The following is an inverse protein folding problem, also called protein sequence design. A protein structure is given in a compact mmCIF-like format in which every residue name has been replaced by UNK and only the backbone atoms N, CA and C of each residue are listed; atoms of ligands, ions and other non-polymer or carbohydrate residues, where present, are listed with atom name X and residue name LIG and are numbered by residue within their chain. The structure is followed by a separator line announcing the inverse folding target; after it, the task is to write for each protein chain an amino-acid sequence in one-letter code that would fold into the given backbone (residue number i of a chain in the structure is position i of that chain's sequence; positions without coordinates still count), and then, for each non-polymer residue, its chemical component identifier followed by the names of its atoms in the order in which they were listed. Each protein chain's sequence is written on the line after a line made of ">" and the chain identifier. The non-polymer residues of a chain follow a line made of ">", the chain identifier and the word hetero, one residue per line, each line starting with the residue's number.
data_IF_988889465769
#
_entry.id   IF_988889465769
#
_cell.length_a   1.000
_cell.length_b   1.000
_cell.length_c   1.000
_cell.angle_alpha   90.00
_cell.angle_beta   90.00
_cell.angle_gamma   90.00
#
_symmetry.space_group_name_H-M   'P 1'
#
loop_
_entity.id
_entity.type
_entity.pdbx_description
1 polymer ?
#
# COMPACT_ATOMS: atom_id res chain seq x y z
N UNK A 1 -11.32 8.63 10.37
CA UNK A 1 -11.10 8.35 8.77
C UNK A 1 -11.17 9.35 8.26
N UNK A 2 -10.58 9.44 7.38
CA UNK A 2 -9.88 10.04 5.63
C UNK A 2 -10.81 11.25 5.32
N UNK A 3 -10.44 12.56 5.42
CA UNK A 3 -11.03 13.80 5.13
C UNK A 3 -10.81 14.18 3.60
N UNK A 4 -9.97 13.57 3.16
CA UNK A 4 -10.02 13.64 1.95
C UNK A 4 -10.34 12.75 1.04
N UNK A 5 -11.12 13.81 -0.16
CA UNK A 5 -11.72 12.81 -1.22
C UNK A 5 -11.32 12.30 -2.20
N UNK A 6 -11.46 10.94 -2.72
CA UNK A 6 -10.99 10.09 -3.67
C UNK A 6 -11.87 10.57 -5.13
N UNK A 7 -12.83 11.25 -4.87
CA UNK A 7 -14.04 11.67 -6.16
C UNK A 7 -14.07 10.42 -6.61
N UNK A 8 -14.53 8.99 -5.55
CA UNK A 8 -14.93 8.13 -6.00
C UNK A 8 -16.07 7.29 -5.40
N UNK A 9 -17.43 6.71 -5.85
CA UNK A 9 -18.48 6.42 -4.78
C UNK A 9 -18.05 5.09 -4.74
N UNK A 10 -19.12 4.32 -3.82
CA UNK A 10 -19.44 2.78 -3.90
C UNK A 10 -20.59 2.52 -4.61
N UNK A 11 -20.67 1.42 -4.38
CA UNK A 11 -21.57 1.11 -5.40
C UNK A 11 -23.32 1.58 -5.15
N UNK A 12 -23.38 2.37 -3.78
CA UNK A 12 -24.84 2.42 -3.43
C UNK A 12 -24.61 3.77 -3.61
N UNK A 13 -24.21 5.17 -4.45
CA UNK A 13 -23.64 6.13 -4.45
C UNK A 13 -23.24 6.78 -3.18
N UNK A 14 -23.07 6.34 -1.84
CA UNK A 14 -22.20 7.04 -1.22
C UNK A 14 -21.00 7.59 -1.37
N UNK A 15 -20.15 8.11 -0.66
CA UNK A 15 -18.59 8.46 -0.83
C UNK A 15 -18.00 7.87 -0.42
N UNK A 16 -17.02 7.61 -1.39
CA UNK A 16 -16.06 6.21 -1.11
C UNK A 16 -14.40 7.00 -0.79
N UNK A 17 -14.36 6.79 0.62
CA UNK A 17 -13.00 7.13 1.59
C UNK A 17 -12.15 5.77 1.63
N UNK A 18 -10.91 6.45 1.62
CA UNK A 18 -9.56 5.15 1.96
C UNK A 18 -9.09 5.70 2.71
N UNK A 19 -8.51 4.35 3.33
CA UNK A 19 -7.32 4.76 4.94
C UNK A 19 -6.52 3.45 4.16
N UNK A 20 -5.39 3.78 4.48
CA UNK A 20 -3.98 2.86 3.88
C UNK A 20 -3.61 2.52 5.88
N UNK A 21 -3.26 0.86 5.44
CA UNK A 21 -2.93 0.37 6.96
C UNK A 21 -1.23 -0.43 6.21
N UNK A 22 -0.56 -0.84 7.10
CA UNK A 22 0.51 -1.25 6.72
C UNK A 22 0.98 -1.86 8.18
N UNK A 23 2.00 -2.93 7.75
CA UNK A 23 2.49 -3.39 9.38
C UNK A 23 4.41 -3.01 9.37
N UNK A 24 5.11 -3.11 10.27
CA UNK A 24 6.67 -3.01 9.98
C UNK A 24 7.06 -3.64 11.49
N UNK A 25 8.14 -4.37 11.45
CA UNK A 25 9.02 -4.63 12.60
C UNK A 25 9.16 -3.06 13.39
N UNK A 26 8.88 -3.43 14.66
CA UNK A 26 9.42 -1.96 15.75
C UNK A 26 10.20 -0.87 15.89
N UNK A 27 11.76 -1.60 14.94
CA UNK A 27 12.64 -1.05 15.03
C UNK A 27 12.79 -0.29 13.50
N UNK A 28 11.97 -0.36 13.23
CA UNK A 28 12.39 0.74 12.03
C UNK A 28 11.18 1.87 12.11
N UNK A 29 11.72 3.13 12.37
CA UNK A 29 10.98 4.04 12.98
C UNK A 29 10.28 4.92 12.07
N UNK A 30 10.65 5.08 10.86
CA UNK A 30 10.34 5.80 9.59
C UNK A 30 8.92 5.68 9.16
N UNK A 31 8.38 4.22 8.98
CA UNK A 31 7.30 3.83 8.63
C UNK A 31 5.78 4.56 8.97
N UNK A 32 6.01 5.29 10.02
CA UNK A 32 4.82 6.67 9.95
C UNK A 32 4.54 7.70 9.12
N UNK A 33 6.37 8.33 8.63
CA UNK A 33 6.64 9.21 7.65
C UNK A 33 6.37 8.48 6.35
N UNK A 34 6.57 7.49 6.12
CA UNK A 34 5.91 6.51 4.89
C UNK A 34 5.04 6.58 4.67
N UNK A 35 4.25 6.24 5.62
CA UNK A 35 2.36 6.04 5.27
C UNK A 35 2.00 7.24 4.65
N UNK A 36 2.79 8.58 5.95
CA UNK A 36 2.35 10.15 5.94
C UNK A 36 2.67 10.42 4.26
N UNK A 37 3.96 10.38 3.75
CA UNK A 37 4.10 10.37 1.83
C UNK A 37 3.36 9.71 1.46
N UNK A 38 2.57 8.52 1.15
CA UNK A 38 1.84 7.83 1.05
C UNK A 38 0.20 8.63 0.77
N UNK A 39 -0.16 9.10 2.16
CA UNK A 39 -1.55 9.99 2.05
C UNK A 39 -1.20 11.40 1.51
N UNK A 40 -0.11 12.02 1.44
CA UNK A 40 0.24 13.15 0.92
C UNK A 40 0.28 13.11 -0.65
N UNK A 41 0.76 11.93 -1.18
CA UNK A 41 0.46 12.09 -2.83
C UNK A 41 -0.91 11.71 -3.39
N UNK A 42 -1.83 10.89 -2.26
CA UNK A 42 -3.19 10.78 -2.65
C UNK A 42 -4.04 12.61 -2.75
N UNK A 43 -3.38 12.91 -1.34
CA UNK A 43 -4.11 14.52 -0.54
C UNK A 43 -3.94 15.69 -1.87
N UNK A 44 -2.69 15.39 -2.79
CA UNK A 44 -2.14 16.46 -3.10
C UNK A 44 -2.55 16.39 -5.01
N UNK A 45 -3.45 15.31 -4.97
CA UNK A 45 -4.20 14.75 -6.22
C UNK A 45 -3.17 14.44 -7.25
N UNK A 46 -1.51 13.80 -6.88
CA UNK A 46 -0.59 13.49 -7.69
C UNK A 46 -0.97 11.96 -7.44
N UNK A 47 -1.39 11.35 -7.04
CA UNK A 47 -2.11 10.03 -7.48
C UNK A 47 -3.15 9.48 -6.77
N UNK A 48 -3.73 9.08 -8.01
CA UNK A 48 -5.48 8.61 -7.55
C UNK A 48 -5.86 6.96 -6.99
N UNK A 49 -5.76 6.83 -5.58
CA UNK A 49 -5.25 5.92 -5.19
C UNK A 49 -6.29 4.39 -5.39
N UNK A 50 -6.63 3.33 -5.71
CA UNK A 50 -6.82 2.11 -6.03
C UNK A 50 -5.67 1.25 -5.70
N UNK A 51 -6.44 -0.33 -5.31
CA UNK A 51 -5.75 -1.25 -5.54
C UNK A 51 -4.83 -1.66 -6.64
N UNK A 52 -3.51 -2.06 -6.66
CA UNK A 52 -2.99 -2.47 -7.89
C UNK A 52 -1.88 -2.16 -8.11
N UNK A 53 -1.53 -1.13 -7.40
CA UNK A 53 -0.21 0.03 -7.91
C UNK A 53 0.99 -0.22 -7.09
N UNK A 54 1.86 0.75 -7.43
CA UNK A 54 3.01 0.84 -6.85
C UNK A 54 3.30 2.51 -6.24
N UNK A 55 3.53 2.41 -5.51
CA UNK A 55 4.09 4.44 -5.26
C UNK A 55 5.73 4.35 -5.18
N UNK A 56 6.54 4.23 -6.20
CA UNK A 56 7.84 4.60 -5.97
C UNK A 56 8.42 5.08 -5.14
N UNK A 57 9.49 5.30 -4.77
CA UNK A 57 10.24 5.97 -3.71
C UNK A 57 9.62 6.59 -1.80
N UNK A 58 8.58 5.36 -1.80
CA UNK A 58 7.39 6.26 -0.52
C UNK A 58 8.39 6.23 0.53
N UNK A 59 9.40 4.92 0.41
CA UNK A 59 10.27 4.50 1.31
C UNK A 59 11.47 5.52 1.13
N UNK A 60 12.52 5.15 0.34
CA UNK A 60 13.49 5.64 -0.03
C UNK A 60 13.79 7.24 0.29
N UNK A 61 12.31 7.98 0.17
CA UNK A 61 12.62 9.43 0.79
C UNK A 61 12.63 9.86 2.16
N UNK A 62 12.15 8.47 2.83
CA UNK A 62 12.56 8.58 4.34
C UNK A 62 13.25 8.13 4.58
N UNK A 63 14.22 6.59 4.41
CA UNK A 63 15.64 6.22 4.80
C UNK A 63 16.03 5.62 3.09
N UNK A 64 16.61 6.12 2.74
CA UNK A 64 17.39 5.88 1.46
C UNK A 64 18.59 3.94 1.74
N UNK A 65 18.98 3.80 3.02
CA UNK A 65 19.61 2.68 3.03
C UNK A 65 19.56 1.81 3.36
N UNK A 66 18.01 1.47 3.05
CA UNK A 66 16.81 -0.05 3.42
C UNK A 66 16.90 -0.63 1.79
N UNK A 67 16.52 -1.94 2.29
CA UNK A 67 16.50 -2.43 0.91
C UNK A 67 15.28 -2.50 -0.05
N UNK A 68 13.92 -2.18 0.82
CA UNK A 68 12.68 -2.02 0.31
C UNK A 68 12.12 -0.56 0.34
N UNK A 69 12.48 0.10 -1.00
CA UNK A 69 12.21 1.35 -1.25
C UNK A 69 10.94 1.97 -2.22
N UNK A 70 10.02 1.38 -2.14
CA UNK A 70 8.87 1.48 -2.97
C UNK A 70 7.53 0.74 -1.94
N UNK A 71 6.63 1.13 -2.26
CA UNK A 71 5.49 0.53 -1.81
C UNK A 71 4.33 0.00 -2.17
N UNK A 72 4.15 -1.24 -2.68
CA UNK A 72 3.15 -2.10 -3.53
C UNK A 72 1.46 -1.31 -2.63
N UNK A 73 0.71 -1.33 -3.09
CA UNK A 73 -0.36 -0.54 -3.16
C UNK A 73 -1.97 -1.69 -3.32
N UNK A 74 -2.07 -2.51 -2.19
CA UNK A 74 -3.23 -4.04 -2.81
C UNK A 74 -3.77 -3.72 -1.43
N UNK A 75 -5.13 -5.18 -1.75
CA UNK A 75 -6.07 -5.04 -0.81
C UNK A 75 -5.42 -6.07 0.26
N UNK A 76 -5.70 -5.84 1.42
CA UNK A 76 -5.36 -6.02 2.68
C UNK A 76 -5.94 -7.87 2.83
N UNK A 77 -4.50 -8.33 3.09
CA UNK A 77 -4.28 -9.92 2.91
C UNK A 77 -4.31 -10.39 4.37
N UNK A 78 -3.47 -9.77 5.03
CA UNK A 78 -2.87 -10.07 6.36
C UNK A 78 -3.90 -9.93 7.25
N UNK A 79 -5.30 -9.20 7.23
CA UNK A 79 -6.95 -8.79 7.68
C UNK A 79 -8.23 -9.68 8.01
N UNK A 80 -7.74 -10.62 6.45
CA UNK A 80 -8.93 -10.82 6.30
C UNK A 80 -9.47 -10.82 5.12
N UNK A 81 -11.22 -11.13 5.13
CA UNK A 81 -11.93 -10.33 4.48
C UNK A 81 -12.57 -9.03 4.45
N UNK A 82 -12.60 -8.97 5.85
CA UNK A 82 -13.41 -7.27 5.82
C UNK A 82 -12.54 -6.57 5.45
N UNK A 83 -12.73 -5.25 4.34
CA UNK A 83 -11.76 -4.64 4.08
C UNK A 83 -12.21 -3.22 4.05
N UNK A 84 -13.83 -3.09 4.29
CA UNK A 84 -14.25 -2.33 4.14
C UNK A 84 -15.05 -1.66 5.77
N UNK A 85 -15.37 -0.21 5.90
CA UNK A 85 -16.11 0.11 7.24
C UNK A 85 -17.52 0.87 6.24
N UNK A 86 -18.64 0.30 7.16
CA UNK A 86 -19.38 0.78 6.58
C UNK A 86 -20.33 1.98 7.80
N UNK A 87 -20.33 3.38 6.87
CA UNK A 87 -20.54 4.38 7.97
C UNK A 87 -21.89 5.33 6.88
N UNK A 88 -22.65 5.65 8.07
CA UNK A 88 -24.30 5.79 7.60
C UNK A 88 -24.28 7.04 6.13
N UNK A 89 -23.30 7.58 6.29
CA UNK A 89 -23.03 8.65 4.58
C UNK A 89 -22.10 8.62 4.14
N UNK A 90 -20.90 7.06 4.05
CA UNK A 90 -19.74 6.87 3.28
C UNK A 90 -19.52 5.29 3.43
N UNK A 91 -18.82 5.40 2.74
CA UNK A 91 -18.25 3.87 2.76
C UNK A 91 -16.55 4.35 2.63
N UNK A 92 -15.67 3.63 3.75
CA UNK A 92 -14.05 3.34 4.27
C UNK A 92 -14.18 2.44 3.82
N UNK A 93 -12.77 2.01 2.33
CA UNK A 93 -12.13 1.20 2.15
C UNK A 93 -10.77 1.20 2.51
N UNK A 94 -10.09 0.08 3.19
CA UNK A 94 -9.01 -0.30 3.69
C UNK A 94 -8.12 -0.81 2.64
N UNK A 95 -6.82 0.30 2.42
CA UNK A 95 -5.67 -0.74 1.06
C UNK A 95 -4.72 -0.61 2.23
N UNK A 96 -3.82 -2.24 1.89
CA UNK A 96 -2.39 -2.14 2.62
C UNK A 96 -1.47 -1.53 1.68
N UNK A 97 -0.48 -1.06 2.60
CA UNK A 97 0.54 -1.22 1.88
C UNK A 97 1.91 -2.01 2.11
N UNK A 98 2.34 -2.49 1.23
CA UNK A 98 3.50 -3.53 1.36
C UNK A 98 4.53 -2.65 0.90
N UNK A 99 5.91 -3.00 1.97
CA UNK A 99 6.81 -3.07 1.17
C UNK A 99 7.53 -3.49 0.27
N UNK A 100 8.46 -3.13 -1.10
CA UNK A 100 9.13 -3.87 -2.25
C UNK A 100 10.10 -3.34 -2.15
N UNK A 101 11.26 -3.93 -2.91
CA UNK A 101 12.21 -3.46 -3.85
C UNK A 101 11.99 -3.20 -5.28
N UNK A 102 13.25 -2.66 -5.93
CA UNK A 102 13.46 -2.35 -6.91
C UNK A 102 13.40 -3.46 -8.16
N UNK A 103 13.69 -4.69 -7.64
CA UNK A 103 13.21 -5.84 -8.57
C UNK A 103 11.85 -6.16 -8.48
N UNK A 104 11.27 -6.42 -7.49
CA UNK A 104 9.43 -6.08 -7.54
C UNK A 104 9.27 -5.39 -7.96
N UNK A 105 9.66 -4.17 -7.93
CA UNK A 105 8.75 -2.90 -8.69
C UNK A 105 8.84 -3.24 -10.08
N UNK A 106 10.04 -3.91 -10.98
CA UNK A 106 9.98 -4.28 -12.26
C UNK A 106 9.17 -5.36 -12.27
N UNK A 107 9.44 -6.29 -11.34
CA UNK A 107 8.64 -7.43 -11.90
C UNK A 107 6.90 -7.08 -11.68
N UNK A 108 6.46 -5.69 -10.79
CA UNK A 108 5.14 -5.93 -10.95
C UNK A 108 4.91 -4.79 -12.57
N UNK A 109 5.82 -4.08 -13.03
CA UNK A 109 5.76 -3.49 -14.37
C UNK A 109 5.79 -4.08 -15.20
N UNK A 110 6.27 -5.88 -15.20
CA UNK A 110 6.10 -6.34 -16.18
C UNK A 110 4.88 -7.37 -16.40
N UNK A 111 4.46 -8.05 -15.34
CA UNK A 111 3.76 -8.74 -14.94
C UNK A 111 2.18 -8.40 -14.51
N UNK A 112 2.14 -7.50 -13.14
CA UNK A 112 1.43 -6.59 -13.16
C UNK A 112 1.29 -6.42 -11.19
N UNK A 113 1.11 -5.32 -10.48
CA UNK A 113 0.86 -5.24 -9.06
C UNK A 113 0.64 -6.60 -8.66
N UNK A 114 -0.92 -6.88 -9.02
CA UNK A 114 -1.70 -8.04 -8.93
C UNK A 114 -0.78 -9.75 -8.35
N UNK A 115 0.15 -9.69 -9.43
CA UNK A 115 1.03 -10.92 -9.25
C UNK A 115 1.62 -11.03 -8.77
N UNK A 116 2.13 -9.61 -8.49
CA UNK A 116 3.31 -9.65 -7.47
C UNK A 116 2.99 -9.78 -5.99
N UNK A 117 1.54 -9.26 -5.96
CA UNK A 117 0.47 -9.40 -4.26
C UNK A 117 0.47 -10.99 -4.10
N UNK A 118 0.17 -11.80 -5.55
CA UNK A 118 -0.21 -13.32 -5.81
C UNK A 118 1.17 -13.99 -5.17
N UNK A 119 2.61 -13.48 -5.73
CA UNK A 119 3.66 -14.16 -5.71
C UNK A 119 4.39 -13.79 -3.85
N UNK A 120 4.01 -12.62 -3.29
CA UNK A 120 4.22 -12.56 -2.34
C UNK A 120 3.51 -13.18 -1.16
N UNK A 121 2.31 -13.54 -1.17
CA UNK A 121 1.47 -14.06 -0.66
C UNK A 121 1.80 -15.72 -0.74
N UNK A 122 1.80 -16.21 -2.33
CA UNK A 122 2.10 -17.86 -2.34
C UNK A 122 3.40 -18.21 -1.66
N UNK A 123 4.66 -17.20 -1.47
CA UNK A 123 5.63 -17.52 -0.81
C UNK A 123 6.10 -17.02 0.51
N UNK A 124 4.70 -16.71 0.98
CA UNK A 124 4.63 -16.60 2.36
C UNK A 124 5.74 -15.49 3.15
N UNK A 125 5.95 -14.28 1.73
CA UNK A 125 7.14 -13.39 2.17
C UNK A 125 7.19 -12.46 3.33
N UNK A 126 8.25 -12.78 4.50
CA UNK A 126 7.85 -11.43 5.67
C UNK A 126 7.71 -10.31 5.53
N UNK A 127 6.76 -9.89 4.78
CA UNK A 127 6.59 -8.53 4.53
C UNK A 127 6.66 -6.94 5.43
N UNK A 128 7.26 -7.32 7.00
CA UNK A 128 7.47 -6.83 7.68
C UNK A 128 8.69 -6.54 8.06
N UNK A 129 9.51 -7.43 7.66
CA UNK A 129 11.10 -6.97 7.14
C UNK A 129 11.62 -6.20 6.19
N UNK A 130 11.73 -4.72 6.43
CA UNK A 130 12.11 -3.74 5.67
C UNK A 130 13.51 -4.33 4.70
N UNK A 131 14.39 -4.76 5.37
CA UNK A 131 15.67 -5.41 4.61
C UNK A 131 15.57 -6.62 4.23
N UNK A 132 14.72 -7.39 4.14
CA UNK A 132 14.25 -8.55 3.69
C UNK A 132 15.28 -8.84 2.25
N UNK A 133 15.51 -10.09 1.91
CA UNK A 133 15.68 -9.79 0.11
C UNK A 133 14.19 -10.22 -1.27
N UNK A 134 14.75 -9.50 -1.75
CA UNK A 134 14.18 -9.72 -2.71
C UNK A 134 13.07 -10.86 -3.05
N UNK A 135 11.81 -11.39 -2.98
CA UNK A 135 11.07 -12.04 -3.36
C UNK A 135 10.97 -12.97 -5.11
N UNK A 136 11.44 -12.20 -5.66
CA UNK A 136 11.57 -12.03 -7.35
C UNK A 136 12.96 -12.40 -7.05
N UNK A 137 13.72 -13.51 -8.42
CA UNK A 137 14.62 -13.88 -8.50
C UNK A 137 15.41 -13.51 -10.29
#
# INVERSE_FOLDING_TARGET
>A
MARFDTNLTAADDRELRVEFLTVCQSNFTAMDKVVSTCAFNVATGRIQVKPDFVMPDAISVNDPTVAMKHMLVTTPFLWGEQTTVDEQDRVTAFLQLVPIDDTEMEYARVHSPEKLTELLQANQVDILDINRPSAVA
#
